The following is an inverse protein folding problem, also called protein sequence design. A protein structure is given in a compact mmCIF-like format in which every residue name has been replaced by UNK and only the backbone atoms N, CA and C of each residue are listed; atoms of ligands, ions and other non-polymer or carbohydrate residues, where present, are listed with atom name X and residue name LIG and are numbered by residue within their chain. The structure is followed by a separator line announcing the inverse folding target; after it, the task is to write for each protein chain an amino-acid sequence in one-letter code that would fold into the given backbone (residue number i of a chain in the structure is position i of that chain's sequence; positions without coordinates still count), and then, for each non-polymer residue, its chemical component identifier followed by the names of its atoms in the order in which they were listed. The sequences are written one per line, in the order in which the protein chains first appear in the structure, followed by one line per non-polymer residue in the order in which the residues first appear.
data_IF_483055224642
#
_entry.id   IF_483055224642
#
_cell.length_a   1.000
_cell.length_b   1.000
_cell.length_c   1.000
_cell.angle_alpha   90.00
_cell.angle_beta   90.00
_cell.angle_gamma   90.00
#
_symmetry.space_group_name_H-M   'P 1'
#
loop_
_entity.id
_entity.type
_entity.pdbx_description
1 polymer ?
#
# COMPACT_ATOMS: atom_id res chain seq x y z
N UNK A 1 -24.66 -21.87 -18.40
CA UNK A 1 -25.01 -20.23 -18.67
C UNK A 1 -23.95 -20.00 -17.49
N UNK A 2 -23.84 -18.76 -17.59
CA UNK A 2 -22.68 -18.21 -17.29
C UNK A 2 -23.43 -17.24 -15.73
N UNK A 3 -23.21 -17.88 -14.79
CA UNK A 3 -22.73 -17.08 -13.47
C UNK A 3 -22.30 -15.72 -13.13
N UNK A 4 -22.11 -14.60 -13.21
CA UNK A 4 -22.05 -13.73 -13.48
C UNK A 4 -21.71 -13.66 -11.60
N UNK A 5 -20.42 -14.44 -11.41
CA UNK A 5 -19.78 -13.89 -10.22
C UNK A 5 -18.87 -12.83 -10.29
N UNK A 6 -19.13 -11.76 -9.36
CA UNK A 6 -18.82 -10.84 -9.50
C UNK A 6 -17.69 -10.82 -8.64
N UNK A 7 -15.78 -10.73 -9.57
CA UNK A 7 -15.10 -10.72 -8.74
C UNK A 7 -14.52 -9.28 -8.53
N UNK A 8 -13.94 -8.88 -7.48
CA UNK A 8 -13.71 -7.30 -7.68
C UNK A 8 -12.46 -7.59 -7.27
N UNK A 9 -11.70 -6.52 -7.58
CA UNK A 9 -10.14 -6.87 -7.09
C UNK A 9 -10.04 -5.36 -6.25
N UNK A 10 -9.39 -5.77 -4.63
CA UNK A 10 -9.01 -5.30 -3.77
C UNK A 10 -7.23 -4.74 -3.64
N UNK A 11 -6.69 -3.47 -3.22
CA UNK A 11 -5.02 -3.36 -3.17
C UNK A 11 -4.94 -2.91 -1.58
N UNK A 12 -3.22 -3.68 -1.11
CA UNK A 12 -3.09 -3.03 -0.23
C UNK A 12 -1.53 -2.70 -0.22
N UNK A 13 -1.28 -1.41 0.12
CA UNK A 13 0.57 -1.33 -0.32
C UNK A 13 0.75 -0.71 1.01
N UNK A 14 1.73 -1.00 1.39
CA UNK A 14 2.68 -1.27 2.69
C UNK A 14 3.94 -0.04 2.50
N UNK A 15 3.94 0.91 2.87
CA UNK A 15 5.77 1.86 2.74
C UNK A 15 6.22 1.24 3.77
N UNK A 16 7.20 0.28 3.96
CA UNK A 16 7.89 -0.79 5.25
C UNK A 16 9.25 -0.12 5.36
N UNK A 17 9.99 0.21 6.11
CA UNK A 17 11.21 0.47 6.48
C UNK A 17 12.62 -0.29 5.60
N UNK A 18 12.25 -1.43 5.33
CA UNK A 18 13.14 -1.94 4.38
C UNK A 18 12.06 -2.02 2.66
N UNK A 19 11.03 -2.58 2.60
CA UNK A 19 10.58 -2.62 1.34
C UNK A 19 9.02 -1.97 1.06
N UNK A 20 8.53 -1.76 -0.01
CA UNK A 20 7.82 -0.97 -0.21
C UNK A 20 6.69 -2.39 -1.09
N UNK A 21 5.94 -2.84 -0.61
CA UNK A 21 4.87 -3.37 -1.17
C UNK A 21 3.19 -3.22 -1.98
N UNK A 22 3.16 -4.12 -2.57
CA UNK A 22 1.52 -3.76 -3.41
C UNK A 22 0.86 -5.75 -3.10
N UNK A 23 -0.11 -5.44 -2.59
CA UNK A 23 -0.51 -6.68 -2.86
C UNK A 23 -1.99 -6.57 -3.39
N UNK A 24 -2.10 -7.17 -4.06
CA UNK A 24 -3.53 -7.05 -5.02
C UNK A 24 -3.83 -8.64 -4.65
N UNK A 25 -5.62 -7.95 -4.29
CA UNK A 25 -6.11 -9.61 -4.20
C UNK A 25 -7.10 -9.46 -4.63
N UNK A 26 -8.04 -11.00 -5.23
CA UNK A 26 -9.44 -10.95 -5.44
C UNK A 26 -10.72 -11.41 -5.03
N UNK A 27 -11.68 -10.98 -4.19
CA UNK A 27 -12.64 -11.78 -3.98
C UNK A 27 -13.57 -11.32 -4.53
N UNK A 28 -14.53 -12.68 -4.50
CA UNK A 28 -15.51 -12.80 -4.82
C UNK A 28 -16.78 -12.25 -4.05
N UNK A 29 -17.76 -11.41 -4.39
CA UNK A 29 -18.10 -11.02 -3.36
C UNK A 29 -19.44 -11.74 -2.62
N UNK A 30 -19.51 -12.92 -4.15
CA UNK A 30 -20.79 -13.66 -3.50
C UNK A 30 -20.45 -14.54 -1.79
N UNK A 31 -19.29 -14.94 -1.72
CA UNK A 31 -18.65 -15.41 -1.23
C UNK A 31 -17.40 -14.76 0.10
N UNK A 32 -17.71 -15.58 1.50
CA UNK A 32 -17.12 -14.84 2.38
C UNK A 32 -15.57 -14.19 2.13
N UNK A 33 -15.30 -13.45 2.61
CA UNK A 33 -13.45 -13.23 2.62
C UNK A 33 -12.27 -13.89 2.94
N UNK A 34 -12.98 -15.28 3.29
CA UNK A 34 -12.17 -16.31 3.39
C UNK A 34 -11.87 -16.94 1.93
N UNK A 35 -12.33 -16.43 0.82
CA UNK A 35 -12.21 -17.07 -0.49
C UNK A 35 -11.42 -16.22 -1.11
N UNK A 36 -10.65 -15.10 -0.57
CA UNK A 36 -9.97 -14.26 -1.06
C UNK A 36 -8.38 -15.31 -1.81
N UNK A 37 -8.49 -14.58 -3.14
CA UNK A 37 -7.00 -15.31 -3.92
C UNK A 37 -6.36 -14.07 -4.29
N UNK A 38 -4.74 -14.14 -4.14
CA UNK A 38 -3.90 -13.86 -4.41
C UNK A 38 -3.51 -13.26 -6.03
N UNK A 39 -3.89 -12.21 -6.22
CA UNK A 39 -3.92 -11.56 -7.72
C UNK A 39 -1.75 -11.56 -8.14
N UNK A 40 -1.49 -10.40 -7.47
CA UNK A 40 0.10 -10.10 -7.37
C UNK A 40 0.31 -9.79 -6.40
N UNK A 41 1.43 -9.80 -5.92
CA UNK A 41 2.38 -9.11 -4.87
C UNK A 41 3.42 -8.54 -4.99
N UNK A 42 4.06 -7.49 -4.86
CA UNK A 42 5.40 -6.82 -5.90
C UNK A 42 5.92 -6.39 -4.26
N UNK A 43 7.25 -6.40 -4.05
CA UNK A 43 8.20 -5.82 -2.83
C UNK A 43 9.58 -5.50 -4.04
N UNK A 44 9.32 -4.20 -3.12
CA UNK A 44 10.62 -3.64 -3.72
C UNK A 44 11.33 -2.50 -2.76
N UNK A 45 12.50 -2.98 -2.67
CA UNK A 45 13.42 -2.63 -1.23
C UNK A 45 14.10 -1.55 -1.43
N UNK A 46 13.58 -0.24 -0.97
CA UNK A 46 13.82 0.95 -1.43
C UNK A 46 14.28 1.42 0.02
N UNK A 47 14.50 1.09 1.37
CA UNK A 47 15.44 0.74 2.54
C UNK A 47 15.26 2.24 2.81
N UNK A 48 13.85 3.10 2.75
CA UNK A 48 13.79 4.23 3.60
C UNK A 48 14.03 3.93 5.44
N UNK A 49 14.30 2.94 5.90
CA UNK A 49 14.49 2.95 7.03
C UNK A 49 16.26 3.70 7.02
N UNK A 50 17.31 3.21 5.99
CA UNK A 50 18.23 3.63 6.31
C UNK A 50 18.54 4.97 6.69
N UNK A 51 17.80 5.73 5.55
CA UNK A 51 18.14 7.38 6.01
C UNK A 51 17.39 7.44 7.06
N UNK A 52 15.89 7.07 7.14
CA UNK A 52 15.45 7.85 9.13
C UNK A 52 15.92 7.51 9.75
N UNK A 53 16.72 6.34 9.99
CA UNK A 53 17.27 6.20 11.47
C UNK A 53 18.67 5.97 11.63
N UNK A 54 19.48 6.72 10.82
CA UNK A 54 20.77 7.28 10.63
C UNK A 54 20.73 8.69 10.40
N UNK A 55 19.71 9.45 9.53
CA UNK A 55 20.07 10.83 9.16
C UNK A 55 19.08 11.49 9.79
N UNK A 56 17.90 10.89 10.52
CA UNK A 56 16.95 11.27 10.74
C UNK A 56 15.82 12.38 9.21
N UNK A 57 15.73 11.80 8.38
CA UNK A 57 15.05 12.28 7.24
C UNK A 57 15.21 11.27 5.94
N UNK A 58 14.47 10.92 5.38
CA UNK A 58 14.81 10.35 3.80
C UNK A 58 15.11 10.97 2.86
N UNK A 59 16.11 10.72 2.19
CA UNK A 59 17.14 11.42 1.53
C UNK A 59 15.96 11.89 0.14
N UNK A 60 16.51 13.07 -0.79
CA UNK A 60 15.67 13.50 -2.22
C UNK A 60 15.69 12.40 -3.15
N UNK A 61 16.77 11.48 -2.78
CA UNK A 61 16.85 10.63 -4.07
C UNK A 61 15.68 9.68 -3.87
N UNK A 62 15.74 8.67 -2.35
CA UNK A 62 14.94 7.85 -2.23
C UNK A 62 13.31 8.52 -2.45
N UNK A 63 12.81 9.68 -2.06
CA UNK A 63 11.66 10.10 -1.79
C UNK A 63 11.60 10.52 -3.54
N UNK A 64 12.31 10.28 -5.21
CA UNK A 64 11.63 10.53 -5.99
C UNK A 64 11.79 9.16 -6.45
N UNK A 65 12.54 7.78 -5.76
CA UNK A 65 11.90 6.55 -6.15
C UNK A 65 10.97 6.42 -5.60
N UNK A 66 10.53 6.55 -4.58
CA UNK A 66 9.41 6.47 -3.83
C UNK A 66 8.15 6.73 -4.54
N UNK A 67 8.38 8.02 -4.97
CA UNK A 67 6.96 8.68 -5.86
C UNK A 67 7.09 8.24 -7.22
N UNK A 68 7.74 7.55 -7.79
CA UNK A 68 7.91 6.69 -9.01
C UNK A 68 7.48 5.44 -8.61
N UNK A 69 7.59 4.71 -7.75
CA UNK A 69 6.50 3.40 -7.43
C UNK A 69 5.44 3.50 -7.31
N UNK A 70 5.01 4.46 -6.32
CA UNK A 70 4.04 5.14 -6.22
C UNK A 70 3.32 5.17 -7.59
N UNK A 71 3.37 5.84 -8.33
CA UNK A 71 2.76 6.19 -9.86
C UNK A 71 3.05 5.02 -10.62
N UNK A 72 4.02 3.37 -10.67
CA UNK A 72 3.79 2.26 -11.02
C UNK A 72 2.74 1.96 -10.23
N UNK A 73 2.84 1.81 -9.09
CA UNK A 73 2.04 0.89 -8.10
C UNK A 73 0.31 1.02 -8.45
N UNK A 74 0.10 2.97 -8.78
CA UNK A 74 -1.06 3.30 -9.53
C UNK A 74 -1.43 2.88 -11.08
N UNK A 75 -0.66 2.54 -11.74
CA UNK A 75 -0.60 1.98 -13.19
C UNK A 75 -1.06 0.76 -12.65
N UNK A 76 -0.38 0.10 -12.06
CA UNK A 76 -0.72 -1.75 -12.03
C UNK A 76 -1.87 -2.11 -11.31
N UNK A 77 -2.40 -1.09 -10.51
CA UNK A 77 -4.23 -1.33 -9.62
C UNK A 77 -4.81 -0.69 -10.56
N UNK A 78 -4.55 -0.32 -11.73
CA UNK A 78 -5.66 0.05 -13.11
C UNK A 78 -5.15 -0.77 -14.09
N UNK A 79 -4.21 -1.71 -14.07
CA UNK A 79 -4.41 -2.56 -15.34
C UNK A 79 -4.80 -3.73 -14.37
N UNK A 80 -5.14 -3.97 -13.14
CA UNK A 80 -6.22 -4.80 -12.87
C UNK A 80 -7.53 -4.81 -12.04
N UNK A 81 -7.52 -3.66 -12.41
CA UNK A 81 -8.83 -2.83 -12.15
C UNK A 81 -9.36 -3.00 -10.94
N UNK A 82 -8.53 -2.78 -10.05
CA UNK A 82 -8.62 -2.55 -8.53
C UNK A 82 -9.19 -1.36 -7.99
N UNK A 83 -10.38 -1.81 -7.37
CA UNK A 83 -12.19 -0.98 -7.31
C UNK A 83 -11.78 0.05 -5.66
N UNK A 84 -10.98 -0.70 -4.90
CA UNK A 84 -10.51 0.15 -3.92
C UNK A 84 -9.03 -0.27 -2.98
N UNK A 85 -8.45 0.89 -2.36
CA UNK A 85 -7.24 0.22 -2.20
C UNK A 85 -6.85 0.99 -0.81
N UNK A 86 -6.12 0.58 0.31
CA UNK A 86 -5.75 1.37 1.39
C UNK A 86 -4.04 1.04 0.97
N UNK A 87 -3.41 2.61 2.02
CA UNK A 87 -1.79 2.72 1.69
C UNK A 87 -1.34 3.17 3.03
N UNK A 88 -0.58 2.40 3.80
CA UNK A 88 0.23 2.32 5.18
C UNK A 88 1.54 2.97 4.96
N UNK A 89 2.12 3.65 5.65
CA UNK A 89 3.65 4.06 6.33
C UNK A 89 3.58 3.24 7.40
N UNK A 90 4.38 3.44 7.58
CA UNK A 90 4.99 2.80 9.27
C UNK A 90 6.47 3.18 9.62
N UNK A 91 7.71 2.69 9.95
CA UNK A 91 8.53 3.54 10.98
C UNK A 91 9.27 4.56 11.04
N UNK A 92 9.59 4.07 9.02
CA UNK A 92 10.90 5.28 8.53
C UNK A 92 10.14 6.33 7.67
N UNK A 93 8.66 6.17 7.59
CA UNK A 93 8.15 7.62 7.86
C UNK A 93 7.26 8.54 8.59
N UNK A 94 7.16 7.08 10.00
CA UNK A 94 6.76 8.24 10.93
C UNK A 94 7.89 8.75 11.76
N UNK A 95 9.30 8.41 11.97
CA UNK A 95 10.34 8.21 12.58
C UNK A 95 11.22 10.14 11.41
N UNK A 96 11.17 10.04 10.24
CA UNK A 96 11.44 10.69 9.67
C UNK A 96 11.18 11.89 9.63
N UNK A 97 11.80 13.10 9.57
CA UNK A 97 11.14 14.61 9.90
C UNK A 97 10.69 15.06 8.85
N UNK A 98 11.19 14.53 7.45
CA UNK A 98 10.00 15.01 6.22
C UNK A 98 8.95 13.71 6.01
N UNK A 99 8.46 13.05 6.90
CA UNK A 99 7.73 11.95 6.50
C UNK A 99 6.65 12.44 6.04
N UNK A 100 5.71 13.46 6.80
CA UNK A 100 4.21 14.15 6.35
C UNK A 100 4.52 14.80 5.04
N UNK A 101 5.23 15.49 5.17
CA UNK A 101 5.65 16.25 3.41
C UNK A 101 6.03 15.26 2.29
N UNK A 102 6.23 14.01 2.52
CA UNK A 102 6.55 13.01 1.47
C UNK A 102 5.31 12.28 1.04
N UNK A 103 4.59 12.28 2.44
CA UNK A 103 2.87 11.70 2.47
C UNK A 103 2.12 12.74 1.43
N UNK A 104 2.34 14.24 1.70
CA UNK A 104 1.49 14.91 1.16
C UNK A 104 1.94 15.09 -0.03
N UNK A 105 3.55 14.58 -0.72
CA UNK A 105 4.07 14.68 -2.15
C UNK A 105 3.82 13.51 -2.72
N UNK A 106 3.40 12.90 -2.28
CA UNK A 106 2.60 11.32 -2.86
C UNK A 106 1.55 11.28 -3.45
N UNK A 107 -0.09 12.17 -2.65
CA UNK A 107 -0.72 12.76 -2.73
C UNK A 107 -0.56 13.53 -3.56
N UNK A 108 -0.13 14.72 -3.70
CA UNK A 108 -0.36 16.03 -4.99
C UNK A 108 0.59 15.05 -6.36
N UNK A 109 1.50 14.23 -6.78
CA UNK A 109 1.57 13.48 -7.61
C UNK A 109 1.09 12.25 -7.75
N UNK A 110 0.66 11.67 -7.26
CA UNK A 110 -0.16 10.59 -7.89
C UNK A 110 -1.69 10.51 -7.47
N UNK A 111 -1.87 10.96 -6.54
CA UNK A 111 -3.28 10.92 -5.96
C UNK A 111 -3.54 9.61 -4.53
N UNK A 112 -2.42 9.43 -4.23
CA UNK A 112 -2.53 8.32 -3.27
C UNK A 112 -2.12 8.80 -2.55
N UNK A 113 -3.58 8.55 -1.03
CA UNK A 113 -3.49 8.84 0.06
C UNK A 113 -2.74 7.42 0.82
N UNK A 114 -1.39 7.82 1.72
CA UNK A 114 -1.03 7.32 2.56
C UNK A 114 -1.24 7.67 3.91
N UNK A 115 -1.96 6.67 4.73
CA UNK A 115 -1.96 6.88 6.16
C UNK A 115 -0.43 6.47 6.75
N UNK A 116 0.07 7.19 7.62
CA UNK A 116 0.95 6.99 8.73
C UNK A 116 0.56 5.93 10.03
N UNK A 117 1.08 5.18 9.89
CA UNK A 117 0.29 4.45 11.58
C UNK A 117 1.11 4.12 12.66
N UNK A 118 0.73 4.04 13.26
CA UNK A 118 1.29 3.69 15.20
C UNK A 118 2.17 2.52 14.92
N UNK A 119 3.81 2.55 15.25
CA UNK A 119 4.42 1.50 15.80
C UNK A 119 3.98 0.04 16.23
N UNK A 120 2.77 0.68 17.14
CA UNK A 120 1.92 -0.93 18.02
C UNK A 120 1.63 -1.55 16.23
N UNK A 121 1.60 -1.52 16.26
CA UNK A 121 1.06 -2.59 14.80
C UNK A 121 1.96 -3.17 13.85
N UNK A 122 2.32 -4.08 13.70
CA UNK A 122 3.14 -4.73 12.60
C UNK A 122 2.80 -4.34 11.43
N UNK A 123 3.40 -4.24 10.75
CA UNK A 123 3.23 -3.86 9.09
C UNK A 123 2.46 -4.95 8.44
N UNK A 124 3.21 -6.16 8.65
CA UNK A 124 2.63 -7.46 8.11
C UNK A 124 1.05 -7.70 8.16
N UNK A 125 0.93 -7.21 9.48
CA UNK A 125 -0.72 -7.73 10.55
C UNK A 125 -1.57 -6.57 9.69
N UNK A 126 -0.86 -5.65 9.75
CA UNK A 126 -2.05 -3.75 9.25
C UNK A 126 -2.39 -4.87 7.08
N UNK A 127 -1.49 -4.94 6.70
CA UNK A 127 -0.95 -5.31 5.61
C UNK A 127 -1.76 -6.16 5.11
N UNK A 128 -1.74 -7.36 5.85
CA UNK A 128 -2.62 -8.81 5.59
C UNK A 128 -4.17 -8.53 5.98
N UNK A 129 -4.69 -7.77 6.67
CA UNK A 129 -6.14 -6.65 7.05
C UNK A 129 -6.28 -5.71 6.10
N UNK A 130 -5.98 -5.31 5.74
CA UNK A 130 -6.63 -3.62 5.06
C UNK A 130 -7.75 -4.25 3.99
N UNK A 131 -6.90 -5.34 3.21
CA UNK A 131 -8.44 -6.25 2.03
C UNK A 131 -9.22 -6.35 2.46
N UNK A 132 -9.30 -7.29 3.81
CA UNK A 132 -10.56 -7.40 4.47
C UNK A 132 -11.79 -6.49 5.22
N UNK A 133 -10.70 -5.57 5.27
CA UNK A 133 -11.32 -4.47 5.95
C UNK A 133 -12.04 -3.35 5.01
N UNK A 134 -11.07 -3.12 3.42
CA UNK A 134 -11.76 -2.92 2.55
C UNK A 134 -13.05 -3.54 2.34
N UNK A 135 -13.36 -4.68 2.01
CA UNK A 135 -14.16 -5.49 1.38
C UNK A 135 -15.49 -5.32 2.51
N UNK A 136 -14.88 -5.51 3.59
CA UNK A 136 -16.24 -5.35 4.91
C UNK A 136 -16.83 -3.46 4.76
N UNK A 137 -16.34 -2.89 4.58
CA UNK A 137 -16.75 -1.45 4.73
C UNK A 137 -17.41 -1.36 3.12
N UNK A 138 -17.38 -1.96 2.53
CA UNK A 138 -17.13 -1.72 0.62
C UNK A 138 -19.20 -2.61 0.51
N UNK A 139 -19.47 -3.05 2.09
CA UNK A 139 -20.56 -4.00 1.73
C UNK A 139 -21.92 -2.82 2.79
#
# INVERSE_FOLDING_TARGET
MMINMKKVNYAAIDIGSNAVRLLIKCVNEENAPELMSKVQLIRIPLRLGEDAFTMGVISAEKEKKLIRLMKAYKQLMKIYDVVDYRACATSAMRDARNGKDIVRQIAKKTGIRVDIIDGQEEAHIVYDNHIEQLFASGQ
#
